data_IF_851325261016
#
_entry.id   IF_851325261016
#
_cell.length_a   1.000
_cell.length_b   1.000
_cell.length_c   1.000
_cell.angle_alpha   90.00
_cell.angle_beta   90.00
_cell.angle_gamma   90.00
#
_symmetry.space_group_name_H-M   'P 1'
#
loop_
_entity.id
_entity.type
_entity.pdbx_description
1 polymer ?
#
# COMPACT_ATOMS: atom_id res chain seq x y z
N UNK A 1 7.70 -1.71 16.00
CA UNK A 1 7.36 -2.88 15.21
C UNK A 1 5.87 -3.44 15.92
N UNK A 2 5.75 -4.03 16.92
CA UNK A 2 4.36 -4.90 18.05
C UNK A 2 3.74 -3.46 17.96
N UNK A 3 3.69 -1.84 18.23
CA UNK A 3 3.02 -1.06 18.36
C UNK A 3 2.18 -1.04 16.95
N UNK A 4 3.08 -0.56 15.71
CA UNK A 4 2.30 -0.38 13.80
C UNK A 4 1.80 -1.86 13.43
N UNK A 5 2.24 -2.65 13.90
CA UNK A 5 1.53 -4.33 13.44
C UNK A 5 0.25 -4.10 14.05
N UNK A 6 -0.16 -3.97 15.48
CA UNK A 6 -1.39 -4.01 16.27
C UNK A 6 -2.23 -3.00 15.50
N UNK A 7 -1.69 -1.67 15.77
CA UNK A 7 -2.51 -0.94 14.29
C UNK A 7 -3.39 -0.83 13.50
N UNK A 8 -2.36 -2.18 12.38
CA UNK A 8 -2.38 -2.19 11.01
C UNK A 8 -3.36 -3.39 11.04
N UNK A 9 -3.75 -3.91 11.87
CA UNK A 9 -4.75 -5.46 11.95
C UNK A 9 -5.52 -4.80 13.01
N UNK A 10 -5.87 -3.72 13.86
CA UNK A 10 -6.78 -2.95 14.57
C UNK A 10 -8.08 -2.48 13.41
N UNK A 11 -9.30 -2.92 13.68
CA UNK A 11 -10.61 -2.31 13.12
C UNK A 11 -10.41 -0.93 14.02
N UNK A 12 -10.18 -0.85 15.35
CA UNK A 12 -10.50 0.51 15.73
C UNK A 12 -10.34 1.71 15.23
N UNK A 13 -9.68 1.83 13.91
CA UNK A 13 -9.06 2.47 12.89
C UNK A 13 -10.20 2.82 12.27
N UNK A 14 -11.00 1.75 11.88
CA UNK A 14 -12.62 2.31 11.14
C UNK A 14 -13.18 3.11 12.16
N UNK A 15 -14.12 4.27 11.04
CA UNK A 15 -15.34 4.91 11.87
C UNK A 15 -16.05 4.20 12.80
N UNK A 16 -16.55 2.82 12.15
CA UNK A 16 -17.45 2.06 12.57
C UNK A 16 -16.90 0.73 13.34
N UNK A 17 -15.79 0.88 13.67
CA UNK A 17 -15.24 -0.76 13.75
C UNK A 17 -15.15 -2.07 12.93
N UNK A 18 -15.62 -2.08 11.61
CA UNK A 18 -15.70 -2.73 11.18
C UNK A 18 -14.44 -3.41 9.87
N UNK A 19 -13.59 -2.22 9.98
CA UNK A 19 -12.29 -2.56 8.83
C UNK A 19 -11.12 -2.17 9.34
N UNK A 20 -9.97 -2.89 9.60
CA UNK A 20 -8.58 -2.64 9.74
C UNK A 20 -7.72 -2.27 8.14
N UNK A 21 -6.69 -1.63 8.44
CA UNK A 21 -5.84 -1.90 6.83
C UNK A 21 -5.50 -3.64 6.44
N UNK A 22 -5.01 -4.39 7.28
CA UNK A 22 -5.20 -5.70 6.98
C UNK A 22 -6.65 -5.81 6.36
N UNK A 23 -7.50 -5.52 6.10
CA UNK A 23 -8.95 -6.11 5.46
C UNK A 23 -8.82 -6.08 4.39
N UNK A 24 -8.38 -4.84 3.76
CA UNK A 24 -7.62 -4.64 1.72
C UNK A 24 -5.94 -5.17 1.73
N UNK A 25 -5.58 -5.10 2.49
CA UNK A 25 -4.19 -5.00 2.24
C UNK A 25 -3.64 -6.60 2.79
N UNK A 26 -4.53 -7.67 2.72
CA UNK A 26 -4.54 -9.18 2.97
C UNK A 26 -2.48 -9.59 2.86
N UNK A 27 -1.99 -9.81 4.25
CA UNK A 27 -0.74 -10.66 4.13
C UNK A 27 -0.62 -11.75 3.05
N UNK A 28 -1.24 -12.92 3.07
CA UNK A 28 -1.94 -13.93 2.21
C UNK A 28 -1.74 -13.59 0.94
N UNK A 29 -2.09 -12.40 0.34
CA UNK A 29 -2.26 -11.85 -1.20
C UNK A 29 -1.00 -10.74 -0.95
N UNK A 30 -0.02 -11.19 -0.16
CA UNK A 30 1.24 -10.26 -0.21
C UNK A 30 1.06 -8.42 0.00
N UNK A 31 -0.04 -8.35 0.85
CA UNK A 31 -0.69 -7.14 1.31
C UNK A 31 -1.06 -6.34 -0.10
N UNK A 32 -1.38 -7.28 -0.98
CA UNK A 32 -2.66 -6.18 -1.73
C UNK A 32 -3.61 -7.01 -1.47
N UNK A 33 -5.13 -6.58 -2.13
CA UNK A 33 -6.48 -7.25 -2.10
C UNK A 33 -5.94 -8.48 -3.39
N UNK A 34 -7.22 -8.84 -3.75
CA UNK A 34 -7.96 -9.57 -4.89
C UNK A 34 -7.78 -8.69 -6.35
N UNK A 35 -8.39 -8.97 -7.00
CA UNK A 35 -8.34 -8.39 -8.95
C UNK A 35 -9.06 -7.78 -8.99
N UNK A 36 -9.82 -6.70 -7.73
CA UNK A 36 -11.16 -6.31 -7.86
C UNK A 36 -11.01 -4.88 -6.35
N UNK A 37 -11.67 -3.50 -7.46
CA UNK A 37 -11.55 -2.63 -5.89
C UNK A 37 -12.60 -2.71 -4.92
N UNK A 38 -11.83 -2.82 -3.91
CA UNK A 38 -12.27 -3.69 -2.21
C UNK A 38 -13.33 -1.93 -2.14
N UNK A 39 -14.88 -2.71 -1.58
CA UNK A 39 -15.65 -1.62 -0.89
C UNK A 39 -14.97 -1.10 0.61
N UNK A 40 -15.08 -0.06 0.63
CA UNK A 40 -15.10 0.92 1.88
C UNK A 40 -15.93 0.74 3.32
N UNK A 41 -16.17 1.24 4.27
CA UNK A 41 -16.46 0.90 5.28
C UNK A 41 -18.32 1.53 5.03
N UNK A 42 -18.64 2.12 3.71
CA UNK A 42 -19.81 2.24 3.47
C UNK A 42 -20.51 1.71 2.31
N UNK A 43 -19.75 0.39 2.27
CA UNK A 43 -19.87 -0.19 0.81
C UNK A 43 -19.98 0.06 -0.20
N UNK A 44 -19.55 1.35 -0.38
CA UNK A 44 -19.12 1.86 -1.80
C UNK A 44 -18.32 1.34 -2.67
N UNK A 45 -18.45 0.86 -4.06
CA UNK A 45 -17.17 0.40 -4.20
C UNK A 45 -16.00 1.13 -4.61
N UNK A 46 -14.88 0.58 -4.53
CA UNK A 46 -13.48 1.33 -4.71
C UNK A 46 -13.43 1.66 -5.95
N UNK A 47 -12.45 2.75 -6.55
CA UNK A 47 -12.44 3.20 -7.85
C UNK A 47 -10.82 2.63 -8.59
N UNK A 48 -9.96 1.85 -7.96
CA UNK A 48 -8.89 0.92 -8.28
C UNK A 48 -8.90 0.10 -7.43
N UNK A 49 -7.99 -0.89 -8.04
CA UNK A 49 -7.62 -2.03 -7.35
C UNK A 49 -6.43 -1.64 -5.88
N UNK A 50 -6.89 -2.27 -4.69
CA UNK A 50 -5.82 -2.10 -3.82
C UNK A 50 -4.08 -2.83 -3.81
N UNK A 51 -3.16 -2.12 -4.02
CA UNK A 51 -1.79 -1.91 -4.39
C UNK A 51 -1.06 -3.09 -3.58
N UNK A 52 0.02 -3.73 -3.81
CA UNK A 52 0.47 -4.60 -2.78
C UNK A 52 1.40 -3.39 -1.81
N UNK A 53 1.37 -3.70 -0.45
CA UNK A 53 2.57 -3.03 0.37
C UNK A 53 3.85 -4.26 0.36
N UNK A 54 4.09 -4.77 -0.23
CA UNK A 54 5.60 -5.49 -0.16
C UNK A 54 6.11 -5.09 -0.98
N UNK A 55 7.20 -4.36 0.00
CA UNK A 55 8.17 -3.75 -0.57
C UNK A 55 7.94 -2.18 -0.84
N UNK A 56 6.98 -1.46 -0.09
CA UNK A 56 6.51 -0.27 0.02
C UNK A 56 7.25 0.55 0.51
N UNK A 57 8.23 0.57 1.77
CA UNK A 57 9.29 1.41 2.05
C UNK A 57 10.46 1.85 0.99
N UNK A 58 10.67 0.85 0.15
CA UNK A 58 11.40 1.64 -1.90
C UNK A 58 10.93 1.92 -2.00
N UNK A 59 9.22 2.35 -2.21
CA UNK A 59 8.56 3.32 -3.79
C UNK A 59 8.84 4.61 -3.34
N UNK A 60 9.41 5.39 -4.69
CA UNK A 60 9.14 6.97 -4.76
C UNK A 60 7.55 7.42 -4.71
N UNK A 61 6.79 6.88 -5.15
CA UNK A 61 5.16 7.48 -5.14
C UNK A 61 4.13 6.24 -4.46
N UNK A 62 3.77 6.54 -3.65
CA UNK A 62 2.61 5.53 -2.89
C UNK A 62 1.18 5.28 -3.19
N UNK A 63 0.76 6.04 -4.57
CA UNK A 63 -0.70 5.81 -4.54
C UNK A 63 -0.62 5.65 -6.16
N UNK A 64 -1.73 5.34 -7.02
CA UNK A 64 -1.62 5.10 -8.09
C UNK A 64 -1.67 6.52 -9.19
N UNK A 65 -1.73 7.65 -8.58
CA UNK A 65 -2.11 8.69 -9.47
C UNK A 65 -1.30 9.93 -8.70
N UNK A 66 -1.49 9.83 -7.96
CA UNK A 66 -1.14 11.14 -6.35
C UNK A 66 0.35 11.07 -6.25
N UNK A 67 1.02 11.91 -7.38
CA UNK A 67 2.66 11.51 -7.33
C UNK A 67 3.21 12.02 -6.71
N UNK A 68 2.67 12.88 -5.51
CA UNK A 68 3.26 13.90 -4.61
C UNK A 68 3.15 13.10 -2.89
N UNK A 69 2.31 11.78 -3.15
CA UNK A 69 1.91 11.01 -2.22
C UNK A 69 3.70 10.45 -1.79
N UNK A 70 4.57 10.96 -1.29
CA UNK A 70 6.13 10.23 -1.28
C UNK A 70 6.34 9.71 0.26
N UNK A 71 5.85 10.00 0.95
CA UNK A 71 5.50 9.11 2.78
C UNK A 71 4.60 8.98 3.37
N UNK A 72 4.62 7.57 3.56
CA UNK A 72 3.74 6.16 4.21
C UNK A 72 3.39 7.25 5.41
N UNK A 73 3.63 7.87 6.08
CA UNK A 73 3.00 8.47 7.15
C UNK A 73 1.77 9.71 7.59
N UNK A 74 2.00 10.04 5.58
CA UNK A 74 0.94 11.19 5.05
C UNK A 74 0.32 10.47 4.21
N UNK A 75 0.68 9.15 3.47
CA UNK A 75 -0.60 8.37 3.26
C UNK A 75 -1.43 7.94 3.87
N UNK A 76 -1.02 7.31 5.10
CA UNK A 76 -1.91 7.06 6.16
C UNK A 76 -3.32 7.39 6.52
N UNK A 77 -3.47 9.20 6.18
CA UNK A 77 -4.30 9.98 6.32
C UNK A 77 -5.58 9.80 5.47
N UNK A 78 -4.90 9.34 3.87
CA UNK A 78 -5.80 9.22 2.53
C UNK A 78 -7.00 8.29 2.86
N UNK A 79 -6.33 7.03 3.35
CA UNK A 79 -7.39 5.62 3.93
C UNK A 79 -8.70 6.02 4.63
N UNK A 80 -7.52 6.68 6.00
CA UNK A 80 -8.53 7.18 7.54
C UNK A 80 -9.33 8.08 7.10
N UNK A 81 -9.66 9.40 6.32
CA UNK A 81 -10.19 10.80 6.57
C UNK A 81 -10.97 11.02 5.42
N UNK A 82 -10.55 9.78 4.00
CA UNK A 82 -10.76 10.23 2.25
C UNK A 82 -12.76 9.82 2.38
N UNK A 83 -13.37 10.95 1.49
CA UNK A 83 -14.34 11.06 1.28
C UNK A 83 -15.27 10.07 0.62
N UNK A 84 -14.77 10.35 -0.97
CA UNK A 84 -15.19 9.67 -1.69
C UNK A 84 -14.09 8.99 -2.45
N UNK A 85 -14.46 7.40 -3.22
CA UNK A 85 -14.99 6.55 -1.88
C UNK A 85 -14.51 6.61 -0.53
N UNK A 86 -15.49 6.77 0.50
CA UNK A 86 -14.73 6.42 2.17
C UNK A 86 -14.05 4.83 1.96
N UNK A 87 -13.22 4.89 2.75
CA UNK A 87 -12.39 3.62 2.98
C UNK A 87 -12.83 3.48 4.62
N UNK A 88 -11.97 4.17 5.69
CA UNK A 88 -11.98 3.83 6.84
C UNK A 88 -12.89 4.91 7.65
N UNK A 89 -13.13 5.85 7.02
CA UNK A 89 -14.32 7.08 7.08
C UNK A 89 -14.04 7.47 8.81
N UNK A 90 -12.92 7.59 8.81
CA UNK A 90 -12.54 8.43 10.57
C UNK A 90 -12.46 10.10 10.22
N UNK A 91 -13.16 10.34 11.02
CA UNK A 91 -14.13 11.56 10.52
C UNK A 91 -13.09 12.97 11.10
N UNK A 92 -12.22 12.86 12.13
CA UNK A 92 -11.37 13.40 12.17
C UNK A 92 -9.82 13.04 13.42
N UNK A 93 -9.07 13.75 12.97
CA UNK A 93 -7.72 12.90 14.03
C UNK A 93 -7.87 13.16 15.35
N UNK A 94 -8.67 14.07 15.83
CA UNK A 94 -9.50 14.28 17.40
C UNK A 94 -9.83 13.05 17.52
N UNK A 95 -10.42 12.59 16.74
CA UNK A 95 -11.52 11.33 17.05
C UNK A 95 -11.06 10.04 17.12
N UNK A 96 -10.08 10.12 16.08
CA UNK A 96 -8.71 8.95 16.01
C UNK A 96 -7.75 9.06 17.21
N UNK A 97 -7.49 10.50 17.54
CA UNK A 97 -6.18 10.36 19.16
C UNK A 97 -6.88 9.97 20.06
N UNK A 98 -7.93 9.87 20.52
CA UNK A 98 -8.65 9.97 21.42
C UNK A 98 -9.19 8.43 21.83
N UNK A 99 -9.90 8.10 20.29
CA UNK A 99 -10.32 6.21 20.18
C UNK A 99 -8.68 5.52 20.81
N UNK A 100 -7.55 6.27 20.35
CA UNK A 100 -5.82 5.21 20.58
C UNK A 100 -5.88 5.35 21.84
N UNK A 101 -5.57 7.18 22.25
CA UNK A 101 -5.41 7.59 23.78
C UNK A 101 -6.39 6.70 24.94
N UNK A 102 -7.37 6.62 24.67
CA UNK A 102 -8.30 6.02 25.54
C UNK A 102 -8.18 4.12 26.25
N UNK A 103 -7.51 3.90 24.98
CA UNK A 103 -6.98 2.09 25.16
C UNK A 103 -5.61 2.11 26.41
N UNK A 104 -5.82 1.41 27.43
CA UNK A 104 -4.62 1.15 28.17
C UNK A 104 -3.19 0.15 27.32
N UNK A 105 -3.97 -0.53 26.73
CA UNK A 105 -2.85 -1.52 25.94
C UNK A 105 -2.17 -0.79 25.02
N UNK A 106 -2.75 0.37 24.28
CA UNK A 106 -2.18 1.50 23.58
C UNK A 106 -1.18 2.30 24.43
N UNK A 107 -1.88 2.95 25.33
CA UNK A 107 -0.88 3.54 26.36
C UNK A 107 0.51 3.05 26.55
N UNK A 108 0.30 1.66 26.82
CA UNK A 108 1.52 0.98 27.29
C UNK A 108 2.53 0.76 25.83
N UNK A 109 1.91 0.36 25.10
CA UNK A 109 2.35 0.19 23.48
C UNK A 109 3.61 1.87 22.98
N UNK A 110 2.38 2.45 23.43
CA UNK A 110 3.19 4.04 23.00
C UNK A 110 4.55 4.53 24.02
N UNK A 111 4.00 4.14 25.04
CA UNK A 111 5.35 4.21 25.97
C UNK A 111 6.63 3.80 25.92
N UNK A 112 6.47 2.33 24.77
CA UNK A 112 7.13 1.97 24.79
C UNK A 112 8.33 1.81 23.57
N UNK A 113 7.11 2.28 22.23
CA UNK A 113 8.02 2.43 20.84
C UNK A 113 8.38 3.83 20.95
N UNK A 114 7.81 5.01 21.48
CA UNK A 114 8.48 6.18 21.64
C UNK A 114 8.90 7.00 23.08
N UNK A 115 9.71 6.34 23.32
CA UNK A 115 10.87 6.74 24.59
C UNK A 115 10.66 7.79 24.89
N UNK A 116 11.31 8.69 23.37
CA UNK A 116 11.91 10.05 23.36
C UNK A 116 10.91 11.04 23.09
N UNK A 117 9.90 10.41 22.79
CA UNK A 117 7.94 11.28 23.11
C UNK A 117 7.29 11.00 23.90
N UNK A 118 8.48 10.51 25.06
CA UNK A 118 7.75 9.93 26.46
C UNK A 118 6.28 9.20 26.37
N UNK A 119 6.32 8.34 24.92
CA UNK A 119 4.92 7.62 24.63
C UNK A 119 4.16 8.19 24.72
N UNK A 120 3.72 10.00 23.82
CA UNK A 120 2.80 10.82 22.94
C UNK A 120 2.26 9.82 22.25
N UNK A 121 0.90 9.70 22.35
CA UNK A 121 -0.11 9.81 21.57
C UNK A 121 -0.87 11.12 20.74
N UNK A 122 -0.61 10.85 19.64
CA UNK A 122 -1.03 12.05 18.86
C UNK A 122 -1.17 11.19 17.47
N UNK A 123 -1.62 12.07 16.38
CA UNK A 123 -2.10 11.96 15.27
C UNK A 123 -0.74 11.25 14.30
N UNK A 124 0.26 12.27 14.34
CA UNK A 124 1.52 11.73 13.68
C UNK A 124 2.59 10.87 14.25
N UNK A 125 2.11 10.49 16.04
CA UNK A 125 2.75 9.16 16.14
C UNK A 125 2.21 7.56 15.86
N UNK A 126 1.00 7.36 15.48
CA UNK A 126 0.07 7.03 15.30
C UNK A 126 0.75 6.91 13.66
N UNK A 127 0.40 8.03 12.84
CA UNK A 127 0.85 7.31 11.62
C UNK A 127 2.10 6.60 11.45
N UNK A 128 3.01 7.72 12.00
CA UNK A 128 4.44 6.74 11.91
C UNK A 128 4.75 5.61 12.44
N UNK A 129 3.77 5.16 13.47
CA UNK A 129 3.70 3.36 14.37
C UNK A 129 3.49 2.25 12.65
N UNK A 130 2.70 3.19 12.13
CA UNK A 130 2.06 1.69 11.13
C UNK A 130 2.88 2.49 10.31
N UNK A 131 3.32 3.16 9.63
CA UNK A 131 4.43 3.61 8.20
C UNK A 131 5.74 2.65 8.75
N UNK A 132 5.98 2.57 9.72
CA UNK A 132 7.09 2.45 10.32
C UNK A 132 7.47 0.55 10.22
N UNK A 133 5.80 -0.21 10.44
CA UNK A 133 5.68 -1.75 10.49
C UNK A 133 5.67 -1.52 8.89
N UNK A 134 4.59 -0.77 8.07
CA UNK A 134 5.08 -0.96 6.27
C UNK A 134 6.24 -1.03 5.66
N UNK A 135 7.48 -0.41 6.42
CA UNK A 135 8.85 0.09 6.13
C UNK A 135 9.32 -1.51 6.32
N UNK A 136 8.78 -2.76 6.91
CA UNK A 136 9.31 -3.85 7.63
C UNK A 136 8.11 -4.97 6.53
N UNK A 137 7.46 -4.67 5.67
CA UNK A 137 7.37 -5.32 4.69
C UNK A 137 8.13 -6.02 3.49
N UNK A 138 9.09 -6.11 3.47
CA UNK A 138 9.95 -6.52 2.79
C UNK A 138 10.30 -8.05 2.16
N UNK A 139 10.01 -8.02 1.25
CA UNK A 139 10.24 -9.62 0.35
C UNK A 139 11.40 -9.27 -0.72
N UNK A 140 11.98 -9.88 0.15
CA UNK A 140 13.78 -10.69 -0.96
C UNK A 140 14.34 -12.20 -0.94
N UNK A 141 13.12 -12.69 -1.01
CA UNK A 141 13.51 -14.12 -0.59
C UNK A 141 12.75 -15.16 -1.45
N UNK A 142 12.44 -14.53 -2.92
CA UNK A 142 12.00 -15.25 -4.33
C UNK A 142 12.50 -15.84 -4.98
N UNK A 143 12.70 -16.85 -5.91
CA UNK A 143 13.28 -17.59 -6.42
C UNK A 143 14.26 -16.69 -6.78
N UNK A 144 13.74 -15.55 -7.65
CA UNK A 144 15.07 -14.84 -8.17
C UNK A 144 15.98 -14.39 -7.55
N UNK A 145 15.84 -14.48 -6.45
CA UNK A 145 16.47 -13.85 -5.55
C UNK A 145 17.57 -14.53 -4.63
N UNK A 146 17.11 -15.70 -4.31
CA UNK A 146 17.92 -17.18 -3.90
C UNK A 146 18.70 -17.51 -5.19
N UNK A 147 18.48 -17.32 -6.82
CA UNK A 147 19.00 -17.00 -7.66
C UNK A 147 20.29 -16.19 -7.75
N UNK A 148 19.84 -15.06 -7.20
CA UNK A 148 21.02 -13.92 -7.75
C UNK A 148 22.25 -13.82 -6.88
N UNK A 149 21.60 -15.06 -5.32
CA UNK A 149 22.67 -15.50 -4.41
C UNK A 149 23.44 -16.63 -4.74
N UNK A 150 22.73 -17.23 -5.61
CA UNK A 150 23.59 -18.74 -6.27
C UNK A 150 22.76 -19.78 -5.57
N UNK A 151 22.08 -19.58 -4.49
CA UNK A 151 21.06 -20.77 -3.44
C UNK A 151 20.33 -21.45 -4.54
N UNK A 152 19.54 -21.32 -5.70
CA UNK A 152 19.20 -21.87 -6.31
C UNK A 152 19.33 -21.60 -7.79
N UNK A 153 19.42 -22.58 -9.16
CA UNK A 153 19.11 -22.32 -10.45
C UNK A 153 18.05 -22.05 -11.09
N UNK A 154 17.54 -20.95 -11.91
CA UNK A 154 16.25 -20.64 -11.99
C UNK A 154 15.72 -21.79 -13.50
N UNK A 155 14.77 -22.57 -13.52
CA UNK A 155 13.98 -23.34 -14.58
C UNK A 155 14.70 -22.20 -15.85
N UNK A 156 14.81 -23.46 -17.13
CA UNK A 156 14.92 -22.50 -18.30
C UNK A 156 13.69 -21.54 -18.50
N UNK A 157 12.69 -21.82 -18.63
CA UNK A 157 11.27 -20.95 -18.65
C UNK A 157 11.53 -19.39 -18.01
N UNK A 158 11.84 -19.70 -16.48
CA UNK A 158 12.29 -18.75 -15.79
C UNK A 158 13.27 -17.48 -15.70
N UNK A 159 14.62 -18.55 -16.67
CA UNK A 159 15.54 -17.93 -16.79
C UNK A 159 15.99 -17.18 -18.04
N UNK A 160 14.33 -17.37 -19.25
CA UNK A 160 14.61 -16.79 -20.26
C UNK A 160 14.75 -15.72 -20.68
N UNK A 161 13.77 -14.98 -19.51
CA UNK A 161 13.75 -13.16 -19.50
C UNK A 161 15.48 -12.47 -19.60
N UNK A 162 15.92 -13.31 -18.55
CA UNK A 162 17.60 -12.69 -18.39
C UNK A 162 18.14 -13.02 -19.69
N UNK A 163 18.09 -13.88 -20.67
CA UNK A 163 18.44 -13.70 -21.73
C UNK A 163 17.99 -13.13 -23.42
N UNK A 164 17.30 -11.72 -22.74
CA UNK A 164 16.46 -11.46 -24.06
C UNK A 164 17.47 -10.01 -24.27
N UNK A 165 17.46 -10.13 -25.59
CA UNK A 165 18.71 -8.96 -26.50
C UNK A 165 18.38 -7.66 -25.36
N UNK A 166 19.14 -6.60 -25.35
CA UNK A 166 18.81 -5.21 -24.90
C UNK A 166 17.76 -4.84 -26.00
N UNK A 167 18.14 -4.81 -27.24
CA UNK A 167 16.78 -4.44 -28.24
C UNK A 167 15.38 -4.75 -28.09
N UNK A 168 15.57 -5.74 -27.22
CA UNK A 168 14.04 -6.94 -27.09
C UNK A 168 13.46 -6.13 -25.96
N UNK A 169 14.27 -6.33 -24.93
CA UNK A 169 14.43 -5.49 -23.15
C UNK A 169 13.54 -3.83 -23.62
N UNK A 170 14.83 -2.85 -24.70
CA UNK A 170 14.35 -1.95 -24.82
C UNK A 170 12.81 -1.87 -25.57
N UNK A 171 12.15 -2.49 -26.56
CA UNK A 171 10.57 -2.93 -27.23
C UNK A 171 10.11 -2.84 -26.30
N UNK A 172 10.15 -4.18 -25.45
CA UNK A 172 9.02 -4.20 -24.12
C UNK A 172 9.40 -3.10 -23.23
N UNK A 173 9.90 -2.42 -22.77
CA UNK A 173 9.67 -1.48 -22.26
C UNK A 173 8.98 -0.30 -22.62
N UNK A 174 9.53 0.43 -24.12
CA UNK A 174 9.08 1.50 -24.68
C UNK A 174 7.66 0.89 -24.67
N UNK A 175 6.71 -0.63 -25.53
CA UNK A 175 5.48 -1.24 -25.40
C UNK A 175 4.41 -0.79 -24.23
N UNK A 176 5.49 -1.10 -22.89
CA UNK A 176 4.77 -1.08 -21.19
C UNK A 176 4.71 0.23 -21.17
N UNK A 177 5.88 0.94 -21.70
CA UNK A 177 5.76 2.97 -21.15
C UNK A 177 4.32 3.36 -22.16
N UNK A 178 4.06 2.58 -23.00
CA UNK A 178 3.17 3.16 -24.37
C UNK A 178 1.50 2.96 -23.47
N UNK A 179 1.78 1.38 -22.96
CA UNK A 179 0.53 1.09 -22.13
C UNK A 179 0.12 1.68 -20.94
N UNK A 180 1.38 2.66 -19.98
CA UNK A 180 0.47 3.87 -19.19
C UNK A 180 0.69 4.80 -19.93
N UNK A 181 -0.55 5.19 -20.35
CA UNK A 181 -0.77 6.36 -20.79
C UNK A 181 -1.45 7.23 -19.82
N UNK A 182 -0.30 8.20 -19.73
CA UNK A 182 -0.63 9.49 -18.32
C UNK A 182 -1.85 9.84 -18.47
N UNK A 183 -2.51 9.97 -19.91
CA UNK A 183 -3.96 10.44 -19.76
C UNK A 183 -5.04 9.30 -19.23
N UNK A 184 -4.82 8.05 -18.85
CA UNK A 184 -5.41 7.28 -18.53
C UNK A 184 -4.88 7.57 -16.84
N UNK A 185 -4.62 8.81 -16.22
CA UNK A 185 -4.03 8.70 -15.15
C UNK A 185 -5.02 9.70 -14.73
N UNK A 186 -5.81 10.28 -15.73
CA UNK A 186 -6.85 11.18 -15.57
C UNK A 186 -8.12 11.14 -16.22
N UNK A 187 -8.28 9.79 -17.04
CA UNK A 187 -9.63 9.47 -17.72
C UNK A 187 -9.29 7.99 -17.64
N UNK A 188 -10.23 7.15 -17.02
CA UNK A 188 -10.53 5.81 -16.59
C UNK A 188 -10.75 5.16 -18.10
N UNK A 189 -12.02 5.69 -19.31
CA UNK A 189 -12.42 5.20 -20.26
C UNK A 189 -11.06 5.63 -21.01
N UNK A 190 -9.94 5.46 -21.25
CA UNK A 190 -8.67 5.56 -21.87
C UNK A 190 -7.62 4.05 -21.65
N UNK A 191 -8.60 3.23 -20.88
CA UNK A 191 -8.00 1.93 -20.55
C UNK A 191 -8.02 1.18 -21.22
N UNK A 192 -9.36 1.32 -22.53
CA UNK A 192 -9.49 0.46 -23.36
C UNK A 192 -9.39 1.08 -24.66
N UNK A 193 -8.40 0.52 -25.74
CA UNK A 193 -7.75 0.92 -26.80
C UNK A 193 -9.29 1.49 -27.59
N UNK A 194 -8.73 2.43 -28.71
CA UNK A 194 -10.11 3.34 -29.24
C UNK A 194 -10.80 1.96 -30.03
N UNK A 195 -11.81 1.58 -30.43
CA UNK A 195 -12.48 1.17 -31.44
C UNK A 195 -11.79 0.98 -32.96
N UNK A 196 -11.17 1.63 -33.42
CA UNK A 196 -10.37 1.27 -34.51
C UNK A 196 -9.23 1.85 -34.45
N UNK A 197 -7.79 1.13 -34.60
CA UNK A 197 -6.79 1.37 -34.90
C UNK A 197 -6.95 3.44 -35.37
N UNK A 198 -5.77 3.67 -35.31
CA UNK A 198 -5.62 5.40 -35.86
C UNK A 198 -5.16 5.03 -37.07
N UNK A 199 -5.28 5.61 -38.52
CA UNK A 199 -4.68 5.45 -39.93
C UNK A 199 -3.46 6.39 -39.94
#
# INVERSE_FOLDING_TARGET
>A
MQLGRRLFYDADLSADGSMSCATCHARRHAFADGNRPHPGMTDQPGVRNVPSLANVGAFSTLTWIDQHVTRLDRQFFIPMMGHHPVEMGMPDRTTLVGRIAGNACYRHLFARAFPRAQGRIDADTIATAVALFERTLVSRDSAWDQARQGRVTLKPEAAHGQALPDDDEAALESFLRALTDVHFLHDPALALPPEACPA
#
